data_IF_793290849510
#
_entry.id   IF_793290849510
#
_cell.length_a   1.000
_cell.length_b   1.000
_cell.length_c   1.000
_cell.angle_alpha   90.00
_cell.angle_beta   90.00
_cell.angle_gamma   90.00
#
_symmetry.space_group_name_H-M   'P 1'
#
loop_
_entity.id
_entity.type
_entity.pdbx_description
1 polymer ?
#
# COMPACT_ATOMS: atom_id res chain seq x y z
N UNK A 1 3.33 65.72 -6.05
CA UNK A 1 3.50 64.95 -4.95
C UNK A 1 4.75 64.91 -4.29
N UNK A 2 4.56 64.81 -3.00
CA UNK A 2 6.01 65.48 -2.24
C UNK A 2 6.57 64.50 -2.31
N UNK A 3 8.53 64.71 -2.56
CA UNK A 3 9.57 64.04 -2.79
C UNK A 3 9.85 62.84 -1.48
N UNK A 4 9.50 63.38 -0.38
CA UNK A 4 8.93 62.21 0.98
C UNK A 4 8.52 61.47 0.65
N UNK A 5 6.97 61.30 -0.14
CA UNK A 5 6.27 60.59 -0.11
C UNK A 5 6.71 59.05 -0.91
N UNK A 6 7.76 59.77 -1.82
CA UNK A 6 8.17 58.62 -2.88
C UNK A 6 9.20 58.09 -2.48
N UNK A 7 10.12 58.75 -1.50
CA UNK A 7 11.09 58.27 -0.27
C UNK A 7 10.06 56.83 0.40
N UNK A 8 9.43 56.80 1.27
CA UNK A 8 8.50 56.21 1.94
C UNK A 8 8.11 55.36 1.34
N UNK A 9 7.36 55.56 -0.43
CA UNK A 9 7.15 54.55 -1.04
C UNK A 9 8.22 53.00 -1.20
N UNK A 10 9.05 54.35 -2.00
CA UNK A 10 10.71 52.85 -2.50
C UNK A 10 11.06 52.15 -1.20
N UNK A 11 10.92 53.14 0.13
CA UNK A 11 11.57 51.90 1.20
C UNK A 11 10.58 51.27 1.78
N UNK A 12 9.37 51.43 1.47
CA UNK A 12 8.00 50.24 2.34
C UNK A 12 7.92 49.11 0.82
N UNK A 13 8.86 49.20 -0.52
CA UNK A 13 8.94 48.44 -1.40
C UNK A 13 9.88 47.49 -1.36
N UNK A 14 11.19 47.67 -0.97
CA UNK A 14 12.13 47.41 -0.78
C UNK A 14 11.96 46.04 1.05
N UNK A 15 11.50 46.85 1.71
CA UNK A 15 11.13 45.82 3.39
C UNK A 15 10.19 44.65 2.59
N UNK A 16 8.99 44.59 1.86
CA UNK A 16 8.42 44.10 0.91
C UNK A 16 8.70 43.22 0.24
N UNK A 17 9.88 43.14 -0.41
CA UNK A 17 10.29 42.35 -1.23
C UNK A 17 10.77 40.97 -0.56
N UNK A 18 11.15 40.72 0.18
CA UNK A 18 11.89 39.56 0.75
C UNK A 18 10.55 38.66 1.32
N UNK A 19 9.88 39.08 1.98
CA UNK A 19 8.40 38.60 2.24
C UNK A 19 7.93 37.79 0.91
N UNK A 20 8.20 38.28 -0.13
CA UNK A 20 7.45 37.90 -1.20
C UNK A 20 8.35 36.28 -1.85
N UNK A 21 9.52 36.61 -1.56
CA UNK A 21 10.24 35.66 -2.31
C UNK A 21 11.13 34.36 -0.85
N UNK A 22 10.05 34.94 0.20
CA UNK A 22 9.80 33.52 1.08
C UNK A 22 9.12 32.27 0.51
N UNK A 23 7.99 32.42 -0.27
CA UNK A 23 7.32 31.46 -0.78
C UNK A 23 8.38 31.09 -1.74
N UNK A 24 9.52 29.31 -1.28
CA UNK A 24 9.86 28.40 -2.05
C UNK A 24 8.45 27.63 -2.58
N UNK A 25 8.46 27.50 -3.75
CA UNK A 25 7.60 26.39 -5.05
C UNK A 25 7.59 25.13 -4.04
N UNK A 26 6.30 25.36 -3.33
CA UNK A 26 6.68 23.63 -2.47
C UNK A 26 6.81 22.69 -3.21
N UNK A 27 7.20 21.50 -2.47
CA UNK A 27 7.63 20.28 -3.24
C UNK A 27 6.77 19.97 -3.23
N UNK A 28 6.41 19.61 -4.87
CA UNK A 28 5.12 18.99 -5.74
C UNK A 28 5.62 17.56 -6.36
N UNK A 29 6.98 16.99 -5.63
CA UNK A 29 6.71 15.96 -5.63
C UNK A 29 5.89 15.11 -4.98
N UNK A 30 4.21 15.15 -5.52
CA UNK A 30 3.86 14.07 -5.03
C UNK A 30 4.38 12.22 -3.95
N UNK A 31 4.10 11.90 -3.49
CA UNK A 31 4.79 10.84 -3.05
C UNK A 31 5.54 9.97 -3.87
N UNK A 32 6.46 10.54 -4.79
CA UNK A 32 7.05 9.28 -5.96
C UNK A 32 8.09 8.48 -5.07
N UNK A 33 7.81 8.12 -3.52
CA UNK A 33 7.87 6.95 -3.33
C UNK A 33 6.89 6.03 -2.47
N UNK A 34 6.22 5.19 -3.31
CA UNK A 34 5.44 3.87 -2.18
C UNK A 34 6.61 3.58 -1.61
N UNK A 35 6.82 3.22 -0.47
CA UNK A 35 7.65 2.95 0.40
C UNK A 35 7.85 1.74 0.41
N UNK A 36 9.14 1.71 -0.19
CA UNK A 36 9.24 0.08 -0.83
C UNK A 36 9.07 -0.12 1.19
N UNK A 37 8.60 -1.38 0.61
CA UNK A 37 8.44 -2.72 1.53
C UNK A 37 10.05 -2.86 2.10
N UNK A 38 10.71 -2.75 2.60
CA UNK A 38 12.25 -3.23 3.01
C UNK A 38 12.62 -4.27 3.13
N UNK A 39 11.25 -4.88 2.59
CA UNK A 39 11.06 -6.42 2.20
C UNK A 39 10.22 -7.07 0.91
N UNK A 40 10.45 -7.17 0.02
CA UNK A 40 10.10 -7.67 -0.91
C UNK A 40 9.83 -9.35 -0.43
N UNK A 41 8.26 -9.41 -1.13
CA UNK A 41 8.28 -10.89 -0.65
C UNK A 41 7.50 -11.81 -2.39
N UNK A 42 7.59 -13.01 -2.53
CA UNK A 42 7.07 -13.48 -3.35
C UNK A 42 5.96 -14.53 -3.48
N UNK A 43 5.08 -14.47 -3.65
CA UNK A 43 4.30 -15.26 -3.34
C UNK A 43 3.15 -16.14 -4.60
N UNK A 44 3.13 -17.32 -4.12
CA UNK A 44 2.76 -18.54 -4.98
C UNK A 44 1.20 -18.16 -5.09
N UNK A 45 0.15 -17.76 -5.72
CA UNK A 45 -1.15 -17.34 -5.62
C UNK A 45 -2.27 -18.31 -6.42
N UNK A 46 -2.98 -19.12 -6.45
CA UNK A 46 -3.89 -19.75 -6.99
C UNK A 46 -5.91 -19.08 -7.12
N UNK A 47 -5.77 -18.87 -8.60
CA UNK A 47 -6.78 -18.46 -9.03
C UNK A 47 -8.37 -19.52 -8.37
N UNK A 48 -9.46 -18.80 -8.29
CA UNK A 48 -10.81 -19.64 -8.06
C UNK A 48 -11.02 -20.65 -8.57
N UNK A 49 -10.02 -20.51 -10.72
CA UNK A 49 -9.92 -21.37 -11.47
C UNK A 49 -8.79 -22.33 -11.35
N UNK A 50 -8.50 -22.27 -10.21
CA UNK A 50 -7.27 -23.70 -10.34
C UNK A 50 -6.05 -23.08 -10.38
N UNK A 51 -5.81 -21.97 -11.63
CA UNK A 51 -4.35 -21.22 -12.18
C UNK A 51 -3.53 -20.78 -11.09
N UNK A 52 -2.17 -21.43 -10.84
CA UNK A 52 -1.66 -21.13 -10.49
C UNK A 52 -0.26 -19.99 -10.38
N UNK A 53 -0.01 -18.92 -9.68
CA UNK A 53 0.64 -17.89 -10.68
C UNK A 53 1.63 -17.01 -9.53
N UNK A 54 2.82 -17.62 -9.88
CA UNK A 54 4.28 -16.82 -8.88
C UNK A 54 4.86 -15.51 -9.13
N UNK A 55 4.19 -14.92 -8.62
CA UNK A 55 4.09 -13.29 -8.23
C UNK A 55 5.65 -13.08 -7.42
N UNK A 56 6.15 -12.20 -7.73
CA UNK A 56 7.42 -11.19 -6.85
C UNK A 56 6.74 -10.12 -6.71
N UNK A 57 7.64 -9.19 -5.45
CA UNK A 57 6.65 -8.02 -5.29
C UNK A 57 5.39 -7.96 -5.05
N UNK A 58 5.48 -9.09 -4.20
CA UNK A 58 3.68 -8.86 -3.85
C UNK A 58 2.94 -8.04 -2.67
N UNK A 59 1.98 -7.17 -3.23
CA UNK A 59 1.51 -6.66 -2.03
C UNK A 59 -0.25 -6.77 -2.20
N UNK A 60 -0.89 -6.33 -1.13
CA UNK A 60 -1.89 -5.98 -0.93
C UNK A 60 -2.16 -4.57 -0.72
N UNK A 61 -3.05 -3.55 -1.90
CA UNK A 61 -3.36 -2.57 -1.76
C UNK A 61 -2.08 -1.90 -1.15
N UNK A 62 -0.69 -2.25 -2.35
CA UNK A 62 0.94 -1.57 -2.13
C UNK A 62 1.35 -1.92 -0.64
N UNK A 63 0.80 -2.86 0.60
CA UNK A 63 0.87 -2.96 2.06
C UNK A 63 1.25 -4.27 1.89
N UNK A 64 2.53 -4.76 3.16
CA UNK A 64 3.04 -6.55 3.31
C UNK A 64 2.18 -6.80 4.10
N UNK A 65 0.87 -6.36 4.57
CA UNK A 65 0.26 -7.25 6.02
C UNK A 65 -1.14 -7.70 5.16
N UNK A 66 -1.57 -8.50 5.78
CA UNK A 66 -3.26 -8.72 5.63
C UNK A 66 -4.02 -8.04 6.52
N UNK A 67 -4.86 -7.40 6.15
CA UNK A 67 -5.60 -6.19 6.55
C UNK A 67 -7.40 -6.97 6.53
N UNK A 68 -7.48 -7.25 7.70
CA UNK A 68 -9.20 -7.11 7.69
C UNK A 68 -10.27 -7.19 8.90
N UNK A 69 -10.99 -7.52 8.93
CA UNK A 69 -11.90 -7.12 10.49
C UNK A 69 -11.87 -8.08 11.22
N UNK A 70 -12.09 -8.65 12.34
CA UNK A 70 -12.01 -9.77 13.70
C UNK A 70 -13.28 -9.36 14.45
N UNK A 71 -14.21 -9.62 14.36
CA UNK A 71 -14.90 -8.95 15.40
C UNK A 71 -15.42 -7.57 14.77
N UNK A 72 -15.23 -7.07 16.08
CA UNK A 72 -15.57 -5.60 16.11
C UNK A 72 -14.65 -4.58 15.90
N UNK A 73 -12.74 -5.16 15.66
CA UNK A 73 -11.92 -5.04 15.66
C UNK A 73 -11.15 -5.16 14.30
N UNK A 74 -10.44 -4.57 14.02
CA UNK A 74 -9.38 -4.34 12.71
C UNK A 74 -8.04 -5.65 13.32
N UNK A 75 -7.69 -5.87 12.26
CA UNK A 75 -6.11 -6.93 12.33
C UNK A 75 -5.30 -6.79 11.31
N UNK A 76 -4.26 -6.78 11.91
CA UNK A 76 -3.14 -6.55 10.96
C UNK A 76 -2.25 -7.48 11.03
N UNK A 77 -1.97 -8.41 9.76
CA UNK A 77 -1.27 -9.70 9.83
C UNK A 77 0.20 -9.91 8.78
N UNK A 78 1.27 -9.37 9.44
CA UNK A 78 2.01 -9.00 8.36
C UNK A 78 2.80 -10.61 7.55
N UNK A 79 3.08 -10.00 6.24
CA UNK A 79 3.16 -11.18 5.58
C UNK A 79 4.27 -12.46 6.10
N UNK A 80 5.72 -11.81 6.38
CA UNK A 80 6.46 -12.59 7.44
C UNK A 80 5.65 -13.67 8.23
N UNK A 81 4.63 -13.64 8.98
CA UNK A 81 4.34 -14.54 9.76
C UNK A 81 3.30 -15.24 9.43
N UNK A 82 2.70 -15.43 8.30
CA UNK A 82 1.86 -15.47 7.54
C UNK A 82 2.76 -16.74 6.69
N UNK A 83 2.51 -18.29 6.57
CA UNK A 83 2.93 -18.93 5.55
C UNK A 83 1.79 -19.63 4.76
N UNK A 84 0.40 -19.68 4.72
CA UNK A 84 -0.74 -19.49 3.98
C UNK A 84 -1.54 -18.83 3.98
N UNK A 85 -2.22 -18.42 3.12
CA UNK A 85 -3.53 -17.55 3.68
C UNK A 85 -4.84 -18.58 2.59
N UNK A 86 -5.60 -19.15 2.72
CA UNK A 86 -6.80 -19.29 2.04
C UNK A 86 -8.22 -18.29 2.27
N UNK A 87 -8.56 -18.23 1.21
CA UNK A 87 -9.59 -17.22 0.85
C UNK A 87 -11.05 -17.93 0.49
N UNK A 88 -12.23 -17.55 1.18
CA UNK A 88 -13.24 -18.09 1.17
C UNK A 88 -14.60 -17.41 0.56
N UNK A 89 -15.36 -17.03 -0.13
CA UNK A 89 -16.40 -16.15 0.03
C UNK A 89 -17.54 -16.43 0.65
N UNK A 90 -17.40 -15.61 1.81
CA UNK A 90 -19.18 -16.08 2.87
C UNK A 90 -19.83 -15.01 2.40
N UNK A 91 -20.87 -15.40 3.05
CA UNK A 91 -22.14 -14.03 3.34
C UNK A 91 -21.81 -12.53 3.41
N UNK A 92 -21.12 -12.41 4.17
CA UNK A 92 -20.85 -10.96 4.76
C UNK A 92 -19.43 -10.35 4.20
N UNK A 93 -18.63 -10.99 3.24
CA UNK A 93 -17.67 -11.10 2.64
C UNK A 93 -16.70 -11.97 2.34
N UNK A 94 -15.69 -11.52 1.95
CA UNK A 94 -13.91 -12.37 1.70
C UNK A 94 -13.71 -12.86 3.29
N UNK A 95 -13.76 -14.17 3.46
CA UNK A 95 -13.29 -14.74 4.79
C UNK A 95 -11.63 -15.47 4.41
N UNK A 96 -10.65 -14.96 4.92
CA UNK A 96 -9.18 -14.78 5.13
C UNK A 96 -9.08 -15.87 6.02
N UNK A 97 -8.62 -16.78 6.13
CA UNK A 97 -7.93 -17.57 6.86
C UNK A 97 -5.97 -17.71 6.68
N UNK A 98 -5.71 -17.14 7.74
CA UNK A 98 -4.37 -16.63 7.55
C UNK A 98 -3.67 -17.92 8.31
N UNK A 99 -2.91 -18.68 8.24
CA UNK A 99 -1.99 -19.83 8.68
C UNK A 99 -0.58 -19.32 8.50
N UNK A 100 -0.74 -19.31 10.39
CA UNK A 100 0.78 -18.60 10.38
C UNK A 100 1.74 -19.30 10.58
N UNK A 101 3.23 -19.28 10.56
CA UNK A 101 4.29 -20.18 10.89
C UNK A 101 4.60 -20.52 11.99
N UNK A 102 3.93 -20.40 13.07
CA UNK A 102 3.99 -20.89 14.64
C UNK A 102 2.93 -22.01 14.87
N UNK A 103 1.80 -21.82 13.51
CA UNK A 103 1.14 -23.09 13.85
C UNK A 103 -0.60 -22.88 13.69
N UNK A 104 -0.68 -21.42 14.37
CA UNK A 104 -1.79 -20.85 14.52
C UNK A 104 -2.52 -20.26 13.50
N UNK A 105 -3.86 -20.22 13.13
CA UNK A 105 -4.52 -19.90 11.84
C UNK A 105 -5.70 -18.76 13.08
N UNK A 106 -5.54 -17.50 12.18
CA UNK A 106 -6.00 -16.20 12.20
C UNK A 106 -7.36 -16.35 11.14
N UNK A 107 -8.63 -16.13 11.18
CA UNK A 107 -9.71 -16.15 10.53
C UNK A 107 -10.12 -14.45 10.66
N UNK A 108 -10.23 -13.71 9.39
CA UNK A 108 -10.21 -12.54 9.38
C UNK A 108 -11.21 -11.87 8.07
N UNK A 109 -12.25 -10.68 8.25
CA UNK A 109 -13.13 -10.89 7.11
C UNK A 109 -12.04 -9.52 6.29
N UNK A 110 -12.35 -9.70 4.84
CA UNK A 110 -11.45 -8.85 3.75
C UNK A 110 -12.75 -8.41 3.26
N UNK A 111 -12.97 -7.54 2.61
CA UNK A 111 -13.56 -6.94 1.27
C UNK A 111 -12.91 -7.38 0.15
N UNK A 112 -14.04 -8.09 -0.79
CA UNK A 112 -13.44 -8.81 -2.11
C UNK A 112 -12.92 -7.94 -2.88
N UNK A 113 -13.25 -6.88 -3.28
CA UNK A 113 -12.57 -5.76 -3.87
C UNK A 113 -11.49 -5.34 -3.78
N UNK A 114 -10.85 -5.79 -2.78
CA UNK A 114 -9.02 -5.29 -2.26
C UNK A 114 -8.29 -6.09 -3.51
N UNK A 115 -7.11 -5.13 -4.01
CA UNK A 115 -6.60 -5.47 -5.38
C UNK A 115 -5.20 -6.02 -4.57
N UNK A 116 -4.68 -7.58 -4.88
CA UNK A 116 -3.43 -7.45 -4.79
C UNK A 116 -2.36 -7.67 -5.79
N UNK A 117 -1.62 -7.22 -6.08
CA UNK A 117 -0.19 -6.67 -6.68
C UNK A 117 1.05 -7.54 -6.72
N UNK A 118 1.50 -7.86 -8.03
CA UNK A 118 2.72 -8.04 -7.86
C UNK A 118 3.50 -8.37 -9.60
N UNK A 119 4.79 -8.96 -9.04
CA UNK A 119 5.06 -9.00 -11.09
C UNK A 119 5.08 -10.23 -11.10
N UNK A 120 4.46 -10.70 -12.23
CA UNK A 120 4.89 -12.15 -12.49
C UNK A 120 6.04 -11.85 -14.05
N UNK A 121 6.49 -13.34 -14.42
CA UNK A 121 7.94 -13.08 -15.31
C UNK A 121 7.35 -12.77 -16.35
N UNK A 122 5.78 -12.69 -17.24
CA UNK A 122 5.62 -11.87 -18.11
C UNK A 122 5.26 -10.47 -17.91
N UNK A 123 5.11 -9.90 -16.73
CA UNK A 123 4.67 -8.26 -16.49
C UNK A 123 3.98 -8.25 -15.07
N UNK A 124 3.48 -6.83 -15.23
CA UNK A 124 2.60 -6.58 -14.07
C UNK A 124 1.22 -7.43 -13.90
N UNK A 125 1.05 -7.76 -12.65
CA UNK A 125 -0.03 -8.82 -12.69
C UNK A 125 -0.95 -8.25 -11.30
N UNK A 126 -2.56 -7.83 -11.38
CA UNK A 126 -3.43 -7.54 -10.55
C UNK A 126 -4.19 -8.31 -10.54
N UNK A 127 -4.75 -8.73 -9.28
CA UNK A 127 -6.30 -9.37 -9.18
C UNK A 127 -6.53 -9.06 -8.17
N UNK A 128 -8.32 -8.72 -7.95
CA UNK A 128 -9.07 -8.90 -6.35
C UNK A 128 -8.92 -10.38 -6.15
N UNK A 129 -8.89 -10.02 -4.31
CA UNK A 129 -9.06 -10.76 -3.96
C UNK A 129 -10.32 -11.86 -3.53
N UNK A 130 -11.59 -11.58 -4.52
CA UNK A 130 -12.31 -12.54 -4.47
C UNK A 130 -12.03 -13.51 -5.30
N UNK A 131 -11.23 -12.86 -6.57
CA UNK A 131 -11.34 -13.88 -7.33
C UNK A 131 -9.53 -15.28 -7.22
N UNK A 132 -9.30 -14.91 -5.91
CA UNK A 132 -8.43 -15.35 -5.15
C UNK A 132 -8.62 -17.13 -4.66
N UNK A 133 -8.20 -17.79 -4.64
CA UNK A 133 -8.63 -19.13 -3.75
C UNK A 133 -7.53 -19.36 -2.55
N UNK A 134 -6.72 -18.99 -3.13
CA UNK A 134 -5.52 -19.15 -1.81
C UNK A 134 -4.20 -18.57 -2.48
N UNK A 135 -3.38 -18.07 -1.56
CA UNK A 135 -1.80 -17.45 -2.03
C UNK A 135 -0.87 -18.05 -0.72
N UNK A 136 0.12 -18.06 -0.96
CA UNK A 136 1.41 -18.61 0.18
C UNK A 136 2.70 -17.22 -0.52
N UNK A 137 3.42 -16.91 0.82
CA UNK A 137 3.82 -15.95 0.79
C UNK A 137 5.72 -16.35 1.29
N UNK A 138 6.13 -16.34 0.69
CA UNK A 138 8.00 -16.79 1.36
C UNK A 138 8.54 -15.12 1.33
N UNK A 139 9.71 -14.66 1.89
CA UNK A 139 10.60 -13.62 1.66
C UNK A 139 11.00 -14.02 0.25
N UNK A 140 11.10 -12.97 -0.06
CA UNK A 140 12.30 -12.93 -1.54
C UNK A 140 13.41 -12.48 -0.99
N UNK A 141 14.57 -14.11 -1.27
CA UNK A 141 15.67 -14.04 -0.73
C UNK A 141 16.56 -12.93 -1.82
N UNK A 142 17.16 -11.85 -1.10
CA UNK A 142 18.43 -11.09 -1.60
C UNK A 142 19.76 -11.63 -2.15
#
# INVERSE_FOLDING_TARGET
MSKTTRLFSTLLIVVCLPLVMAMSPGDSEGPTRIPEPEKAFSATLVDISGKTMNLTQFSLEGQVFLLGDMGDGQVAVPFEKIDRVDLVNGQDGLVATAKLKDGQSVALTMRPKQKAFGKAEFGFYRIELGDVASFTVRPSMP
#
